data_IF_406282391490
#
_entry.id   IF_406282391490
#
_cell.length_a   1.000
_cell.length_b   1.000
_cell.length_c   1.000
_cell.angle_alpha   90.00
_cell.angle_beta   90.00
_cell.angle_gamma   90.00
#
_symmetry.space_group_name_H-M   'P 1'
#
loop_
_entity.id
_entity.type
_entity.pdbx_description
1 polymer ?
#
# COMPACT_ATOMS: atom_id res chain seq x y z
N UNK A 1 -22.75 -13.17 -7.20
CA UNK A 1 -21.35 -12.56 -6.42
C UNK A 1 -20.17 -12.73 -7.73
N UNK A 2 -20.06 -11.42 -7.93
CA UNK A 2 -19.43 -10.75 -9.00
C UNK A 2 -17.84 -11.47 -9.24
N UNK A 3 -17.53 -12.30 -9.95
CA UNK A 3 -16.77 -12.89 -9.57
C UNK A 3 -15.39 -13.15 -10.95
N UNK A 4 -16.27 -12.40 -11.85
CA UNK A 4 -15.47 -12.39 -13.36
C UNK A 4 -14.34 -11.26 -13.08
N UNK A 5 -14.56 -9.95 -12.30
CA UNK A 5 -13.10 -9.30 -12.15
C UNK A 5 -12.65 -9.19 -10.96
N UNK A 6 -12.81 -10.32 -10.23
CA UNK A 6 -12.04 -10.95 -9.09
C UNK A 6 -10.68 -10.88 -8.41
N UNK A 7 -9.96 -11.46 -10.00
CA UNK A 7 -8.85 -11.91 -9.98
C UNK A 7 -8.52 -9.99 -10.51
N UNK A 8 -8.76 -9.51 -11.48
CA UNK A 8 -8.42 -7.91 -11.63
C UNK A 8 -8.12 -7.33 -10.62
N UNK A 9 -9.55 -6.57 -9.88
CA UNK A 9 -9.55 -6.12 -8.74
C UNK A 9 -8.70 -6.27 -7.58
N UNK A 10 -7.83 -7.34 -7.52
CA UNK A 10 -7.37 -7.97 -5.97
C UNK A 10 -5.72 -7.56 -7.12
N UNK A 11 -5.73 -7.90 -8.15
CA UNK A 11 -4.12 -7.44 -8.47
C UNK A 11 -4.02 -6.35 -8.52
N UNK A 12 -5.13 -4.84 -9.22
CA UNK A 12 -4.89 -3.68 -9.12
C UNK A 12 -4.45 -3.21 -7.93
N UNK A 13 -5.61 -3.81 -6.65
CA UNK A 13 -5.39 -3.57 -5.07
C UNK A 13 -3.78 -4.38 -4.39
N UNK A 14 -3.76 -5.11 -5.02
CA UNK A 14 -1.90 -5.26 -4.54
C UNK A 14 -0.78 -4.22 -5.45
N UNK A 15 -0.99 -3.88 -6.54
CA UNK A 15 -0.26 -2.64 -6.82
C UNK A 15 -0.70 -1.18 -6.71
N UNK A 16 -1.90 -1.22 -6.07
CA UNK A 16 -1.81 0.14 -5.34
C UNK A 16 -1.00 0.18 -3.75
N UNK A 17 -1.47 -1.20 -3.45
CA UNK A 17 -0.78 -0.98 -2.06
C UNK A 17 1.01 -1.29 -2.03
N UNK A 18 1.14 -1.78 -2.93
CA UNK A 18 2.82 -2.18 -2.96
C UNK A 18 3.47 -0.45 -3.37
N UNK A 19 2.44 0.40 -4.07
CA UNK A 19 3.08 1.69 -4.47
C UNK A 19 3.26 2.74 -3.69
N UNK A 20 2.41 1.93 -2.45
CA UNK A 20 1.77 3.14 -1.06
C UNK A 20 3.08 2.82 -0.40
N UNK A 21 3.36 1.46 -0.22
CA UNK A 21 4.71 0.70 0.61
C UNK A 21 6.06 1.65 -0.19
N UNK A 22 5.73 1.62 -1.32
CA UNK A 22 7.52 1.88 -1.62
C UNK A 22 7.51 3.39 -1.55
N UNK A 23 6.23 4.51 -1.82
CA UNK A 23 6.43 5.75 -1.84
C UNK A 23 6.75 6.05 0.07
N UNK A 24 6.41 5.44 1.40
CA UNK A 24 6.96 5.85 2.30
C UNK A 24 8.60 5.77 2.47
N UNK A 25 8.91 6.77 3.05
CA UNK A 25 10.20 6.54 3.27
C UNK A 25 11.32 5.85 3.69
N UNK A 26 11.00 4.92 4.43
CA UNK A 26 11.61 4.44 5.34
C UNK A 26 12.43 3.34 4.60
N UNK A 27 13.95 3.25 5.07
CA UNK A 27 15.21 1.64 4.42
C UNK A 27 14.52 0.84 4.77
N UNK A 28 13.63 -0.04 5.09
CA UNK A 28 13.27 -1.05 5.37
C UNK A 28 12.88 -1.53 4.31
N UNK A 29 12.97 -3.43 4.07
CA UNK A 29 12.49 -3.88 3.00
C UNK A 29 10.89 -4.11 3.45
N UNK A 30 9.64 -4.22 2.21
CA UNK A 30 9.00 -4.14 1.57
C UNK A 30 8.00 -4.72 2.52
N UNK A 31 8.98 -6.17 2.48
CA UNK A 31 8.08 -7.25 4.06
C UNK A 31 8.06 -6.63 5.34
N UNK A 32 9.14 -5.96 5.38
CA UNK A 32 9.18 -5.74 6.75
C UNK A 32 7.72 -4.43 6.88
N UNK A 33 7.78 -3.06 6.13
CA UNK A 33 6.69 -2.36 5.88
C UNK A 33 5.73 -3.30 5.95
N UNK A 34 5.67 -3.98 5.51
CA UNK A 34 3.89 -4.62 5.39
C UNK A 34 3.84 -5.42 6.83
N UNK A 35 4.80 -6.13 7.28
CA UNK A 35 5.30 -6.71 9.01
C UNK A 35 4.50 -5.30 10.10
N UNK A 36 4.86 -4.37 9.48
CA UNK A 36 4.92 -3.24 10.48
C UNK A 36 3.95 -2.83 10.27
N UNK A 37 2.86 -2.36 9.43
CA UNK A 37 1.74 -2.11 8.80
C UNK A 37 0.39 -2.89 9.54
N UNK A 38 0.60 -4.63 9.75
CA UNK A 38 -0.07 -5.44 10.41
C UNK A 38 0.19 -4.69 12.47
N UNK A 39 1.29 -4.44 12.96
CA UNK A 39 1.50 -4.44 14.14
C UNK A 39 1.33 -2.91 14.83
N UNK A 40 1.49 -2.10 13.57
CA UNK A 40 1.33 -0.66 14.17
C UNK A 40 0.29 0.27 13.60
N UNK A 41 -0.83 0.70 13.84
CA UNK A 41 -1.81 1.04 12.90
C UNK A 41 -1.07 2.79 12.55
N UNK A 42 -0.37 3.31 13.66
CA UNK A 42 0.39 4.66 12.94
C UNK A 42 1.36 4.56 11.71
N UNK A 43 1.91 3.65 11.87
CA UNK A 43 2.78 3.00 10.95
C UNK A 43 1.90 2.93 9.21
N UNK A 44 0.64 2.12 9.46
CA UNK A 44 -0.29 1.77 8.35
C UNK A 44 -0.32 3.26 8.00
N UNK A 45 -1.19 4.97 8.67
CA UNK A 45 -1.46 5.86 8.38
C UNK A 45 -0.42 6.27 7.65
N UNK A 46 1.02 6.22 8.20
CA UNK A 46 2.06 7.30 7.59
C UNK A 46 2.29 6.41 5.69
N UNK A 47 2.10 5.19 5.76
CA UNK A 47 1.74 4.12 4.29
C UNK A 47 0.88 4.90 3.03
N UNK A 48 -0.15 5.26 4.18
CA UNK A 48 -1.40 5.48 3.18
C UNK A 48 -1.40 7.06 2.88
N UNK A 49 -0.98 7.69 4.31
CA UNK A 49 -0.72 9.71 3.55
C UNK A 49 0.65 9.31 2.58
N UNK A 50 1.84 8.75 2.54
CA UNK A 50 2.60 8.88 1.47
C UNK A 50 2.22 8.41 0.33
N UNK A 51 1.42 7.56 0.04
CA UNK A 51 0.55 7.18 -0.82
C UNK A 51 -0.54 7.68 -1.34
N UNK A 52 -1.10 8.95 -0.62
CA UNK A 52 -2.12 9.44 -1.20
C UNK A 52 -1.41 10.01 -1.80
N UNK A 53 0.02 11.25 -0.94
CA UNK A 53 1.22 12.32 -1.72
C UNK A 53 1.65 11.96 -3.05
N UNK A 54 1.81 10.94 -3.55
CA UNK A 54 2.44 10.36 -4.51
C UNK A 54 1.29 10.62 -5.83
N UNK A 55 -0.13 10.34 -5.18
CA UNK A 55 -0.70 10.18 -6.39
C UNK A 55 -1.58 11.63 -6.52
N UNK A 56 -1.32 13.00 -5.78
CA UNK A 56 -1.47 14.20 -6.23
C UNK A 56 -0.54 14.95 -6.82
N UNK A 57 0.58 14.26 -7.11
CA UNK A 57 1.32 14.92 -8.04
C UNK A 57 0.50 15.14 -9.60
N UNK A 58 0.24 16.33 -9.90
CA UNK A 58 -0.34 16.94 -11.23
C UNK A 58 0.75 18.07 -11.24
#
# INVERSE_FOLDING_TARGET
MYRQNAAENLAGLRHMALNMLRAEPSKISVPMKQKRCMMNPGFLEQVLVAGFKSMTKF
#
